data_IF_169651566253
#
_entry.id   IF_169651566253
#
_cell.length_a   1.000
_cell.length_b   1.000
_cell.length_c   1.000
_cell.angle_alpha   90.00
_cell.angle_beta   90.00
_cell.angle_gamma   90.00
#
_symmetry.space_group_name_H-M   'P 1'
#
loop_
_entity.id
_entity.type
_entity.pdbx_description
1 polymer ?
#
# COMPACT_ATOMS: atom_id res chain seq x y z
N UNK A 1 3.93 -21.76 14.90
CA UNK A 1 3.51 -21.39 14.52
C UNK A 1 3.63 -20.98 15.06
N UNK A 2 3.91 -21.41 14.95
CA UNK A 2 3.12 -21.24 15.63
C UNK A 2 2.98 -20.96 16.46
N UNK A 3 3.02 -21.18 16.19
CA UNK A 3 3.12 -20.90 16.81
C UNK A 3 3.14 -20.89 17.40
N UNK A 4 3.59 -20.97 18.17
CA UNK A 4 2.77 -20.84 18.49
C UNK A 4 2.70 -20.32 18.83
N UNK A 5 2.77 -21.02 18.94
CA UNK A 5 2.33 -20.54 19.55
C UNK A 5 1.97 -20.02 19.83
N UNK A 6 2.50 -20.30 20.13
CA UNK A 6 2.47 -20.12 20.63
C UNK A 6 1.86 -19.70 20.82
N UNK A 7 2.31 -20.01 21.17
CA UNK A 7 1.44 -19.16 21.39
C UNK A 7 1.94 -18.76 21.64
N UNK A 8 2.06 -18.61 21.66
CA UNK A 8 2.08 -17.92 22.03
C UNK A 8 1.77 -17.05 21.91
N UNK A 9 1.86 -16.66 21.94
CA UNK A 9 1.48 -16.15 21.52
C UNK A 9 0.89 -15.48 21.96
N UNK A 10 0.82 -15.32 22.12
CA UNK A 10 0.23 -14.20 22.31
C UNK A 10 -0.88 -13.74 21.96
N UNK A 11 -1.37 -13.42 22.45
CA UNK A 11 -2.11 -12.93 21.47
C UNK A 11 -2.65 -11.28 22.13
N UNK A 12 -1.87 -10.22 21.64
CA UNK A 12 -1.94 -8.97 21.60
C UNK A 12 -3.38 -8.53 21.20
N UNK A 13 -4.57 -8.10 21.52
CA UNK A 13 -5.44 -7.47 20.99
C UNK A 13 -5.15 -6.78 19.55
N UNK A 14 -4.23 -5.87 20.19
CA UNK A 14 -3.83 -4.66 19.28
C UNK A 14 -2.86 -5.32 17.94
N UNK A 15 -2.63 -6.56 17.92
CA UNK A 15 -2.20 -7.50 16.53
C UNK A 15 -3.27 -7.75 15.78
N UNK A 16 -4.50 -7.92 16.48
CA UNK A 16 -5.13 -8.13 15.21
C UNK A 16 -5.06 -7.45 14.13
N UNK A 17 -5.37 -5.70 13.99
CA UNK A 17 -5.01 -5.11 12.67
C UNK A 17 -6.52 -4.80 11.84
N UNK A 18 -6.36 -4.63 10.87
CA UNK A 18 -7.06 -4.00 10.04
C UNK A 18 -6.27 -4.43 8.64
N UNK A 19 -7.14 -4.89 7.57
CA UNK A 19 -6.71 -5.04 6.13
C UNK A 19 -7.68 -4.71 5.78
N UNK A 20 -7.38 -3.65 4.61
CA UNK A 20 -8.39 -3.68 3.40
C UNK A 20 -7.77 -3.03 2.66
N UNK A 21 -8.45 -2.76 1.13
CA UNK A 21 -8.05 -2.57 -0.06
C UNK A 21 -8.56 -1.26 -0.56
N UNK A 22 -7.33 -0.55 -1.17
CA UNK A 22 -7.85 1.38 -1.13
C UNK A 22 -6.99 1.00 -2.89
N UNK A 23 -7.76 1.92 -3.81
CA UNK A 23 -7.45 2.48 -4.84
C UNK A 23 -6.95 3.30 -5.04
N UNK A 24 -5.63 3.81 -5.98
CA UNK A 24 -5.19 4.85 -5.95
C UNK A 24 -4.63 5.31 -7.30
N UNK A 25 -4.25 6.60 -7.08
CA UNK A 25 -4.00 7.23 -8.67
C UNK A 25 -2.72 7.55 -8.55
N UNK A 26 -1.86 7.81 -9.13
CA UNK A 26 -0.77 9.03 -9.65
C UNK A 26 0.26 8.59 -10.67
N UNK A 27 0.33 10.18 -10.71
CA UNK A 27 1.27 10.13 -11.80
C UNK A 27 2.62 10.83 -11.93
N UNK A 28 3.16 11.23 -10.98
CA UNK A 28 4.23 11.45 -10.30
C UNK A 28 4.89 10.58 -10.13
N UNK A 29 6.22 10.67 -9.81
CA UNK A 29 7.25 10.41 -8.31
C UNK A 29 6.79 11.12 -7.36
N UNK A 30 6.80 11.96 -7.01
CA UNK A 30 6.63 12.77 -5.99
C UNK A 30 4.78 12.68 -5.25
N UNK A 31 4.35 12.53 -6.09
CA UNK A 31 2.76 12.24 -5.74
C UNK A 31 2.89 10.46 -5.31
N UNK A 32 3.49 9.61 -5.91
CA UNK A 32 4.11 8.08 -5.27
C UNK A 32 4.30 7.93 -4.05
N UNK A 33 5.32 9.10 -3.99
CA UNK A 33 6.48 9.14 -2.36
C UNK A 33 4.79 9.34 -1.28
N UNK A 34 3.87 10.94 -1.59
CA UNK A 34 3.23 10.69 -1.04
C UNK A 34 2.15 9.81 -0.16
N UNK A 35 1.81 9.30 -1.58
CA UNK A 35 1.05 7.93 -1.28
C UNK A 35 1.35 7.34 -0.28
N UNK A 36 2.51 6.89 -0.85
CA UNK A 36 2.92 5.74 0.41
C UNK A 36 3.99 5.66 1.35
N UNK A 37 4.12 7.34 1.90
CA UNK A 37 4.18 8.21 2.70
C UNK A 37 2.93 8.39 3.81
N UNK A 38 1.87 8.36 3.36
CA UNK A 38 0.51 8.89 3.87
C UNK A 38 0.01 7.59 4.82
N UNK A 39 0.70 6.17 4.11
CA UNK A 39 -0.09 5.12 4.63
C UNK A 39 1.09 4.80 5.82
N UNK A 40 2.42 4.87 5.65
CA UNK A 40 3.46 4.37 6.79
C UNK A 40 3.62 5.41 7.94
N UNK A 41 2.86 6.90 7.76
CA UNK A 41 2.55 7.94 8.28
C UNK A 41 1.88 7.70 9.50
N UNK A 42 0.71 6.75 9.35
CA UNK A 42 -0.34 6.13 9.77
C UNK A 42 -0.26 4.99 10.82
N UNK A 43 1.09 4.39 10.36
CA UNK A 43 1.40 3.32 11.48
C UNK A 43 0.79 1.96 10.45
N UNK A 44 0.47 2.34 8.90
CA UNK A 44 0.34 1.20 8.16
C UNK A 44 1.21 0.63 7.40
N UNK A 45 0.90 -0.63 7.14
CA UNK A 45 2.00 -1.49 6.04
C UNK A 45 1.65 -1.63 4.48
N UNK A 46 2.07 -0.61 3.68
CA UNK A 46 1.80 -1.34 2.30
C UNK A 46 1.92 -2.65 1.58
N UNK A 47 1.16 -3.83 2.18
CA UNK A 47 1.55 -5.14 1.55
C UNK A 47 1.86 -5.15 0.36
N UNK A 48 1.53 -4.85 -1.04
CA UNK A 48 1.35 -5.25 -1.88
C UNK A 48 0.77 -3.57 -2.90
N UNK A 49 0.92 -4.11 -4.62
CA UNK A 49 0.53 -3.52 -5.46
C UNK A 49 -0.11 -4.48 -6.62
N UNK A 50 -1.58 -4.19 -7.00
CA UNK A 50 -2.02 -5.09 -7.67
C UNK A 50 -2.76 -3.84 -8.88
N UNK A 51 -2.89 -4.80 -9.99
CA UNK A 51 -3.37 -4.27 -11.47
C UNK A 51 -3.80 -4.57 -11.80
N UNK A 52 -5.17 -4.28 -13.12
CA UNK A 52 -5.62 -5.24 -13.89
C UNK A 52 -5.18 -5.06 -15.26
N UNK A 53 -4.82 -6.41 -15.82
CA UNK A 53 -3.97 -5.81 -16.99
C UNK A 53 -4.75 -6.61 -18.24
N UNK A 54 -5.40 -5.83 -19.26
CA UNK A 54 -6.37 -6.55 -20.44
C UNK A 54 -5.62 -8.38 -20.53
N UNK A 55 -4.33 -8.51 -20.82
CA UNK A 55 -3.84 -9.96 -21.45
C UNK A 55 -3.81 -10.90 -20.48
N UNK A 56 -3.42 -10.12 -18.70
CA UNK A 56 -2.96 -11.14 -18.20
C UNK A 56 -3.95 -11.25 -17.34
N UNK A 57 -4.60 -10.51 -16.70
CA UNK A 57 -5.53 -10.33 -15.73
C UNK A 57 -4.71 -9.14 -14.80
N UNK A 58 -4.93 -9.99 -13.49
CA UNK A 58 -4.66 -9.19 -12.17
C UNK A 58 -3.35 -9.79 -12.23
N UNK A 59 -2.31 -8.58 -12.02
CA UNK A 59 -0.86 -8.28 -11.74
C UNK A 59 -1.03 -8.26 -10.12
N UNK A 60 0.23 -8.62 -9.81
CA UNK A 60 0.21 -7.73 -8.19
C UNK A 60 2.27 -8.18 -8.16
N UNK A 61 2.36 -7.25 -7.27
CA UNK A 61 3.42 -7.02 -6.58
C UNK A 61 3.53 -6.95 -5.16
N UNK A 62 4.81 -7.87 -4.97
CA UNK A 62 4.90 -7.76 -3.01
C UNK A 62 5.64 -6.80 -2.76
N UNK A 63 5.40 -5.79 -1.87
CA UNK A 63 6.01 -4.87 -0.98
C UNK A 63 6.40 -4.80 0.26
N UNK A 64 5.30 -4.90 1.12
CA UNK A 64 6.01 -5.28 2.23
C UNK A 64 6.48 -3.66 3.51
N UNK A 65 5.85 -2.32 2.88
CA UNK A 65 6.94 -1.75 3.04
C UNK A 65 5.97 -0.70 4.51
N UNK A 66 6.77 -0.49 5.76
CA UNK A 66 6.00 -0.64 7.04
C UNK A 66 6.66 0.82 7.25
N UNK A 67 7.05 1.42 7.18
CA UNK A 67 8.83 2.77 7.18
C UNK A 67 8.52 3.64 6.36
N UNK A 68 9.05 4.79 6.40
CA UNK A 68 9.58 5.80 5.35
C UNK A 68 10.79 5.50 4.38
N UNK A 69 11.72 4.45 5.48
CA UNK A 69 12.96 4.33 4.98
C UNK A 69 12.78 3.18 3.90
N UNK A 70 11.64 2.04 4.83
CA UNK A 70 11.23 1.31 3.08
C UNK A 70 10.88 1.93 1.98
N UNK A 71 10.11 2.67 2.04
CA UNK A 71 9.46 3.55 0.83
C UNK A 71 10.62 3.81 0.18
N UNK A 72 11.47 4.82 1.04
CA UNK A 72 12.63 5.43 -0.40
C UNK A 72 13.29 4.47 -0.29
N UNK A 73 13.60 3.38 0.22
CA UNK A 73 14.98 2.53 -1.01
C UNK A 73 13.57 1.84 -1.88
N UNK A 74 12.34 1.65 -1.85
CA UNK A 74 11.47 0.84 -3.19
C UNK A 74 11.83 2.23 -4.29
N UNK A 75 11.57 3.57 -3.88
CA UNK A 75 11.34 4.53 -4.71
C UNK A 75 12.69 4.60 -5.22
N UNK A 76 13.71 4.27 -4.78
CA UNK A 76 15.37 4.36 -5.58
C UNK A 76 14.86 3.25 -6.53
N UNK A 77 14.72 2.34 -5.75
CA UNK A 77 14.98 1.14 -6.94
C UNK A 77 13.95 1.26 -8.26
N UNK A 78 12.76 1.76 -8.03
CA UNK A 78 11.51 2.02 -8.97
C UNK A 78 12.45 3.16 -9.89
N UNK A 79 13.08 4.00 -9.55
CA UNK A 79 13.65 5.09 -10.58
C UNK A 79 14.36 4.44 -11.09
N UNK A 80 15.58 3.65 -10.78
CA UNK A 80 16.66 3.00 -11.75
C UNK A 80 15.84 2.27 -12.56
N UNK A 81 14.38 1.62 -12.61
CA UNK A 81 13.86 0.58 -12.99
C UNK A 81 12.37 1.27 -13.62
N UNK A 82 12.44 2.26 -13.99
CA UNK A 82 10.39 2.70 -14.15
C UNK A 82 10.04 1.56 -15.00
N UNK A 83 10.29 1.09 -15.95
CA UNK A 83 9.27 0.31 -16.40
C UNK A 83 8.97 -1.54 -16.20
N UNK A 84 9.36 -1.30 -14.54
CA UNK A 84 8.85 -2.31 -14.10
C UNK A 84 7.70 -1.87 -13.10
N UNK A 85 7.62 -0.58 -13.16
CA UNK A 85 6.58 -0.60 -12.43
C UNK A 85 5.12 -0.61 -12.95
N UNK A 86 4.44 -1.62 -11.65
CA UNK A 86 3.11 -2.10 -12.61
C UNK A 86 2.36 -0.96 -12.57
N UNK A 87 2.19 -0.03 -11.99
CA UNK A 87 1.37 0.69 -11.83
C UNK A 87 0.92 1.85 -13.09
N UNK A 88 2.47 1.99 -14.60
CA UNK A 88 2.38 2.56 -15.36
C UNK A 88 1.54 1.71 -16.34
N UNK A 89 1.00 0.65 -16.42
CA UNK A 89 0.49 -0.50 -17.24
C UNK A 89 -0.83 0.31 -17.70
N UNK A 90 -1.74 1.01 -16.40
CA UNK A 90 -2.54 1.15 -16.28
C UNK A 90 -3.44 3.17 -15.92
N UNK A 91 -1.80 3.77 -16.67
CA UNK A 91 -1.83 5.22 -16.32
C UNK A 91 -2.19 5.41 -14.80
N UNK A 92 -1.38 4.91 -13.82
CA UNK A 92 -1.34 5.12 -12.83
C UNK A 92 -2.71 4.61 -11.44
N UNK A 93 -3.65 4.24 -12.14
CA UNK A 93 -4.44 3.64 -11.39
C UNK A 93 -4.37 2.03 -10.99
N UNK A 94 -4.07 1.85 -9.55
CA UNK A 94 -3.88 0.61 -9.14
C UNK A 94 -4.28 0.36 -7.77
N UNK A 95 -4.25 -0.99 -7.18
CA UNK A 95 -4.63 -1.13 -5.79
C UNK A 95 -3.25 -1.57 -5.04
N UNK A 96 -3.84 -1.45 -3.47
CA UNK A 96 -3.41 -1.23 -2.82
C UNK A 96 -3.50 -1.96 -1.98
N UNK A 97 -3.45 -3.22 -0.83
CA UNK A 97 -3.37 -3.80 0.36
C UNK A 97 -2.90 -3.40 1.29
N UNK A 98 -3.57 -2.66 2.39
CA UNK A 98 -3.07 -2.21 3.59
C UNK A 98 -3.44 -2.78 4.66
N UNK A 99 -2.15 -3.52 5.74
CA UNK A 99 -2.14 -3.45 7.23
C UNK A 99 -2.15 -2.46 8.03
N UNK A 100 -3.61 -1.93 9.20
CA UNK A 100 -3.03 -1.02 9.63
C UNK A 100 -3.14 -1.33 11.08
N UNK A 101 -2.97 -0.76 12.08
CA UNK A 101 -2.92 -1.11 13.48
C UNK A 101 -4.66 -1.00 13.79
N UNK A 102 -5.69 -0.52 13.09
CA UNK A 102 -7.01 -1.22 13.79
C UNK A 102 -7.72 0.13 12.17
N UNK A 103 -9.12 -0.21 12.36
CA UNK A 103 -10.05 0.23 11.42
C UNK A 103 -10.05 1.61 11.01
N UNK A 104 -9.57 2.68 12.34
CA UNK A 104 -9.74 4.36 12.36
C UNK A 104 -8.56 4.51 11.56
N UNK A 105 -7.24 4.15 11.66
CA UNK A 105 -6.12 3.86 10.91
C UNK A 105 -6.08 4.05 10.00
N UNK A 106 -6.76 2.94 9.44
CA UNK A 106 -7.08 2.51 7.43
C UNK A 106 -8.11 4.14 7.46
N UNK A 107 -9.28 4.45 8.38
CA UNK A 107 -10.29 5.17 7.94
C UNK A 107 -9.42 6.70 7.40
N UNK A 108 -8.23 7.04 8.30
CA UNK A 108 -7.40 8.21 8.13
C UNK A 108 -7.01 8.30 6.62
N UNK A 109 -6.15 7.06 6.76
CA UNK A 109 -5.12 6.87 5.28
C UNK A 109 -6.14 7.07 4.46
N UNK A 110 -7.28 6.98 4.36
CA UNK A 110 -8.20 6.92 3.21
C UNK A 110 -8.43 8.29 2.82
N UNK A 111 -8.62 9.00 3.91
CA UNK A 111 -9.09 10.09 3.71
C UNK A 111 -8.02 10.97 4.00
N UNK A 112 -7.31 11.15 3.76
CA UNK A 112 -5.89 11.58 3.70
C UNK A 112 -5.24 11.55 2.07
N UNK A 113 -5.54 10.72 1.54
CA UNK A 113 -5.21 10.30 0.36
C UNK A 113 -6.26 10.84 -0.78
N UNK A 114 -7.54 10.75 -0.04
CA UNK A 114 -8.97 11.89 -1.14
C UNK A 114 -8.54 13.26 -1.07
N UNK A 115 -8.30 13.53 0.15
CA UNK A 115 -7.63 14.84 0.40
C UNK A 115 -6.66 15.31 -0.75
N UNK A 116 -5.74 14.65 -1.01
CA UNK A 116 -4.44 14.82 -2.11
C UNK A 116 -5.07 14.41 -3.30
N UNK A 117 -5.81 13.76 -3.43
CA UNK A 117 -6.20 13.85 -4.96
C UNK A 117 -5.77 12.27 -5.05
N UNK A 118 -5.21 11.65 -4.38
CA UNK A 118 -4.72 10.18 -4.91
C UNK A 118 -5.03 8.78 -4.93
N UNK A 119 -6.60 9.22 -3.94
CA UNK A 119 -7.46 8.52 -3.86
C UNK A 119 -8.23 8.13 -5.29
N UNK A 120 -8.27 6.59 -5.77
CA UNK A 120 -9.36 6.37 -7.25
C UNK A 120 -10.51 6.47 -6.54
N UNK A 121 -11.45 7.27 -7.24
CA UNK A 121 -12.99 8.00 -7.25
C UNK A 121 -13.70 7.40 -8.60
N UNK A 122 -14.54 5.44 -8.31
CA UNK A 122 -15.21 5.70 -9.53
C UNK A 122 -16.28 6.54 -9.37
N UNK A 123 -16.91 7.02 -10.66
CA UNK A 123 -18.36 7.91 -10.73
C UNK A 123 -19.21 6.79 -10.68
#
# INVERSE_FOLDING_TARGET
QIDATPRGYQLHPAAKGYTGILACVHRTAEEMRAELYTVVDQGGVVVDVAVENPLYGELRGNLNLASRYDVDLFLRQAADTPECLLSRMTGGVHLHTLRCPDEASFRRVKAALAEKGLLYQKE
#
